data_IF_250889968469
#
_entry.id   IF_250889968469
#
_cell.length_a   1.000
_cell.length_b   1.000
_cell.length_c   1.000
_cell.angle_alpha   90.00
_cell.angle_beta   90.00
_cell.angle_gamma   90.00
#
_symmetry.space_group_name_H-M   'P 1'
#
loop_
_entity.id
_entity.type
_entity.pdbx_description
1 polymer ?
#
# COMPACT_ATOMS: atom_id res chain seq x y z
N UNK A 1 -17.62 -3.44 75.25
CA UNK A 1 -16.51 -4.10 74.18
C UNK A 1 -17.20 -3.71 72.76
N UNK A 2 -16.44 -2.14 72.91
CA UNK A 2 -17.37 -1.73 71.42
C UNK A 2 -16.15 -1.77 70.11
N UNK A 3 -16.83 -1.93 69.57
CA UNK A 3 -15.80 -2.68 68.23
C UNK A 3 -16.09 -0.86 67.38
N UNK A 4 -14.47 -0.23 67.51
CA UNK A 4 -14.52 0.54 66.23
C UNK A 4 -14.83 0.35 64.87
N UNK A 5 -15.04 1.25 64.26
CA UNK A 5 -15.57 1.22 62.74
C UNK A 5 -14.04 1.77 61.75
N UNK A 6 -13.97 0.93 60.93
CA UNK A 6 -12.77 1.25 60.22
C UNK A 6 -12.95 2.17 58.95
N UNK A 7 -12.06 3.43 59.13
CA UNK A 7 -12.26 4.25 58.38
C UNK A 7 -11.84 4.26 56.61
N UNK A 8 -11.98 3.05 56.14
CA UNK A 8 -11.15 2.74 54.93
C UNK A 8 -11.94 1.87 53.37
N UNK A 9 -13.47 2.32 54.37
CA UNK A 9 -14.04 1.50 53.50
C UNK A 9 -14.85 2.74 52.14
N UNK A 10 -13.86 2.46 51.11
CA UNK A 10 -14.56 3.36 49.46
C UNK A 10 -15.53 3.06 49.07
N UNK A 11 -16.67 3.76 49.08
CA UNK A 11 -18.02 3.36 48.94
C UNK A 11 -18.43 3.08 47.26
N UNK A 12 -18.36 1.17 47.32
CA UNK A 12 -19.09 0.95 46.06
C UNK A 12 -19.73 1.95 44.85
N UNK A 13 -19.28 1.50 43.53
CA UNK A 13 -20.34 2.34 42.46
C UNK A 13 -21.59 2.60 43.18
N UNK A 14 -22.20 1.53 43.04
CA UNK A 14 -23.36 0.98 43.17
C UNK A 14 -23.95 2.46 44.42
N UNK A 15 -23.41 2.30 45.65
CA UNK A 15 -23.79 2.93 46.62
C UNK A 15 -23.87 4.21 45.86
N UNK A 16 -22.99 4.97 45.55
CA UNK A 16 -23.08 6.26 44.81
C UNK A 16 -23.91 6.83 44.30
N UNK A 17 -24.36 5.76 42.88
CA UNK A 17 -25.16 5.88 42.30
C UNK A 17 -26.81 6.21 43.43
N UNK A 18 -26.92 5.36 44.36
CA UNK A 18 -28.15 5.28 45.33
C UNK A 18 -27.97 6.84 46.03
N UNK A 19 -27.04 7.14 46.71
CA UNK A 19 -27.32 8.38 47.06
C UNK A 19 -27.42 9.40 46.27
N UNK A 20 -27.08 9.26 44.94
CA UNK A 20 -27.90 10.19 43.61
C UNK A 20 -29.00 10.52 43.51
N UNK A 21 -29.76 9.42 43.84
CA UNK A 21 -31.51 9.51 43.74
C UNK A 21 -31.95 9.83 45.16
N UNK A 22 -31.16 10.08 46.42
CA UNK A 22 -32.13 10.47 47.07
C UNK A 22 -31.66 11.72 47.21
N UNK A 23 -32.66 12.45 46.29
CA UNK A 23 -32.46 14.09 46.05
C UNK A 23 -34.00 14.13 46.94
N UNK A 24 -34.13 14.67 48.09
CA UNK A 24 -34.93 14.82 48.73
C UNK A 24 -35.90 16.05 48.10
N UNK A 25 -37.14 15.81 47.53
CA UNK A 25 -38.16 16.70 47.35
C UNK A 25 -38.61 17.98 47.79
N UNK A 26 -37.46 18.57 48.36
CA UNK A 26 -37.62 19.73 49.10
C UNK A 26 -38.65 21.31 47.89
N UNK A 27 -39.99 21.16 48.62
CA UNK A 27 -40.90 21.83 47.65
C UNK A 27 -40.72 22.68 47.14
N UNK A 28 -40.79 22.96 45.84
CA UNK A 28 -40.27 24.42 45.21
C UNK A 28 -41.13 24.34 43.55
N UNK A 29 -42.12 24.52 43.57
CA UNK A 29 -43.21 24.17 42.10
C UNK A 29 -42.12 25.55 40.73
N UNK A 30 -40.89 24.64 40.78
CA UNK A 30 -40.54 25.37 39.42
C UNK A 30 -39.75 24.39 39.13
N UNK A 31 -40.30 23.76 37.97
CA UNK A 31 -39.37 22.72 36.82
C UNK A 31 -39.75 21.36 37.34
N UNK A 32 -40.54 20.47 37.87
CA UNK A 32 -40.67 19.00 38.17
C UNK A 32 -40.32 18.41 37.08
N UNK A 33 -39.36 17.97 36.17
CA UNK A 33 -39.00 17.13 35.35
C UNK A 33 -39.11 15.60 35.29
N UNK A 34 -39.97 14.89 34.63
CA UNK A 34 -40.68 13.84 34.55
C UNK A 34 -39.45 12.66 34.61
N UNK A 35 -39.44 11.78 35.49
CA UNK A 35 -38.49 10.31 35.79
C UNK A 35 -38.00 10.38 34.04
N UNK A 36 -39.47 10.21 33.09
CA UNK A 36 -39.07 9.54 31.70
C UNK A 36 -38.24 10.49 30.77
N UNK A 37 -37.62 11.84 31.38
CA UNK A 37 -37.26 12.90 30.38
C UNK A 37 -35.72 12.50 31.25
N UNK A 38 -35.28 11.95 32.50
CA UNK A 38 -34.45 11.75 32.79
C UNK A 38 -33.36 10.73 32.26
N UNK A 39 -34.48 9.69 32.22
CA UNK A 39 -34.36 7.94 31.90
C UNK A 39 -33.64 8.39 30.16
N UNK A 40 -34.49 9.28 29.59
CA UNK A 40 -34.31 9.34 28.40
C UNK A 40 -33.18 10.45 28.20
N UNK A 41 -32.50 11.03 28.55
CA UNK A 41 -31.39 11.74 28.37
C UNK A 41 -30.20 10.96 29.03
N UNK A 42 -30.18 10.15 30.04
CA UNK A 42 -29.52 9.19 30.07
C UNK A 42 -28.90 8.31 29.14
N UNK A 43 -30.34 7.83 27.98
CA UNK A 43 -29.87 6.93 27.24
C UNK A 43 -29.63 7.92 25.99
N UNK A 44 -29.72 9.03 25.96
CA UNK A 44 -28.88 9.85 24.52
C UNK A 44 -27.90 10.19 24.76
N UNK A 45 -27.41 10.38 25.87
CA UNK A 45 -25.41 10.35 26.64
C UNK A 45 -25.15 9.35 26.33
N UNK A 46 -25.46 7.97 26.35
CA UNK A 46 -24.93 6.90 26.91
C UNK A 46 -24.66 6.60 24.85
N UNK A 47 -25.84 6.87 24.12
CA UNK A 47 -25.78 6.77 22.58
C UNK A 47 -24.79 7.75 21.87
N UNK A 48 -24.49 8.90 22.60
CA UNK A 48 -23.56 10.35 21.81
C UNK A 48 -22.48 9.67 22.52
N UNK A 49 -22.00 9.05 24.04
CA UNK A 49 -21.01 8.29 24.13
C UNK A 49 -20.18 7.49 23.29
N UNK A 50 -21.12 6.14 23.25
CA UNK A 50 -20.54 4.92 22.37
C UNK A 50 -20.20 5.84 20.93
N UNK A 51 -20.62 6.81 20.28
CA UNK A 51 -20.27 7.19 18.74
C UNK A 51 -18.76 8.12 18.82
N UNK A 52 -18.42 8.65 19.91
CA UNK A 52 -17.51 9.32 20.40
C UNK A 52 -16.40 8.25 20.36
N UNK A 53 -16.39 7.48 21.76
CA UNK A 53 -15.89 6.67 22.63
C UNK A 53 -15.53 5.87 21.41
N UNK A 54 -16.31 4.98 20.34
CA UNK A 54 -16.07 4.25 19.73
C UNK A 54 -15.57 4.41 18.28
N UNK A 55 -15.53 5.93 18.07
CA UNK A 55 -14.47 6.19 16.89
C UNK A 55 -13.58 6.19 17.03
N UNK A 56 -12.78 6.46 18.44
CA UNK A 56 -11.86 6.45 18.82
C UNK A 56 -11.18 5.29 19.14
N UNK A 57 -11.97 4.17 19.65
CA UNK A 57 -11.46 2.86 19.74
C UNK A 57 -11.01 1.82 18.44
N UNK A 58 -12.08 2.23 17.30
CA UNK A 58 -11.49 2.08 15.84
C UNK A 58 -10.21 2.58 15.32
N UNK A 59 -9.88 3.95 15.35
CA UNK A 59 -8.66 4.57 15.54
C UNK A 59 -7.59 4.23 15.88
N UNK A 60 -8.11 3.73 17.46
CA UNK A 60 -7.13 2.82 18.18
C UNK A 60 -6.76 1.11 17.50
N UNK A 61 -8.05 0.90 16.71
CA UNK A 61 -7.22 -0.78 16.28
C UNK A 61 -6.91 -0.58 15.07
N UNK A 62 -7.20 0.75 14.26
CA UNK A 62 -6.24 0.55 13.08
C UNK A 62 -5.09 0.99 13.15
N UNK A 63 -4.12 1.73 14.63
CA UNK A 63 -2.87 2.41 14.79
C UNK A 63 -2.62 0.71 15.62
N UNK A 64 -3.23 0.02 16.15
CA UNK A 64 -2.18 -1.17 16.22
C UNK A 64 -2.28 -2.01 15.90
N UNK A 65 -3.04 -2.37 14.44
CA UNK A 65 -2.85 -3.08 13.75
C UNK A 65 -1.60 -2.85 12.40
N UNK A 66 -1.62 -1.44 12.35
CA UNK A 66 -0.30 -0.95 11.50
C UNK A 66 0.68 -1.06 12.34
N UNK A 67 1.23 -0.67 13.80
CA UNK A 67 2.05 -0.68 14.38
C UNK A 67 2.69 -2.33 14.57
N UNK A 68 1.32 -3.38 14.46
CA UNK A 68 1.78 -4.59 14.35
C UNK A 68 2.43 -5.54 13.11
N UNK A 69 1.58 -4.79 11.90
CA UNK A 69 2.01 -4.83 11.17
C UNK A 69 3.14 -4.42 10.75
N UNK A 70 3.89 -3.61 11.07
CA UNK A 70 4.86 -2.98 10.62
C UNK A 70 6.25 -3.25 11.57
N UNK A 71 5.93 -3.69 12.87
CA UNK A 71 6.63 -4.36 13.79
C UNK A 71 7.37 -5.56 12.90
N UNK A 72 6.49 -6.75 12.77
CA UNK A 72 6.48 -8.09 12.01
C UNK A 72 7.35 -7.75 10.37
N UNK A 73 7.20 -6.55 9.62
CA UNK A 73 8.67 -6.61 8.76
C UNK A 73 9.33 -6.12 8.97
N UNK A 74 9.58 -5.23 10.10
CA UNK A 74 10.98 -5.18 10.57
C UNK A 74 11.58 -6.17 11.22
N UNK A 75 10.76 -7.12 11.62
CA UNK A 75 11.57 -8.32 12.18
C UNK A 75 11.99 -8.96 10.96
N UNK A 76 11.38 -9.55 10.19
CA UNK A 76 11.03 -9.90 8.89
C UNK A 76 11.99 -9.71 7.60
N UNK A 77 12.20 -8.46 7.76
CA UNK A 77 13.70 -8.29 7.13
C UNK A 77 15.00 -8.74 8.04
N UNK A 78 15.00 -9.48 9.01
CA UNK A 78 16.20 -10.28 9.56
C UNK A 78 16.40 -11.61 8.68
N UNK A 79 16.99 -11.60 7.47
CA UNK A 79 16.75 -12.75 7.23
C UNK A 79 18.27 -13.41 7.09
N UNK A 80 18.40 -14.79 7.70
CA UNK A 80 19.70 -15.96 8.07
C UNK A 80 19.66 -16.59 6.21
N UNK A 81 21.48 -16.15 5.71
CA UNK A 81 22.08 -16.01 4.93
C UNK A 81 22.59 -17.42 4.39
N UNK A 82 22.90 -18.07 5.84
CA UNK A 82 23.67 -19.00 5.86
C UNK A 82 22.91 -20.86 5.84
N UNK A 83 21.72 -20.31 5.39
CA UNK A 83 20.63 -21.30 4.94
C UNK A 83 20.21 -21.44 3.63
N UNK A 84 20.41 -22.64 2.49
CA UNK A 84 19.90 -22.44 1.63
C UNK A 84 18.39 -22.55 1.28
N UNK A 85 17.70 -21.78 2.39
CA UNK A 85 16.78 -21.70 1.95
C UNK A 85 16.49 -20.08 2.50
N UNK A 86 15.62 -19.09 2.43
CA UNK A 86 15.18 -17.80 2.63
C UNK A 86 14.38 -18.17 4.30
N UNK A 87 15.07 -17.85 5.16
CA UNK A 87 14.42 -17.92 6.63
C UNK A 87 14.74 -16.87 7.32
N UNK A 88 14.20 -17.00 8.54
CA UNK A 88 14.08 -15.74 9.50
C UNK A 88 15.22 -16.17 10.63
N UNK A 89 16.19 -15.24 10.93
CA UNK A 89 17.21 -15.32 12.10
C UNK A 89 16.37 -14.79 13.32
N UNK A 90 16.11 -15.70 13.68
CA UNK A 90 14.83 -15.53 15.21
C UNK A 90 15.64 -14.72 15.99
N UNK A 91 16.88 -14.77 16.00
CA UNK A 91 17.71 -13.75 17.33
C UNK A 91 17.74 -12.44 16.55
N UNK A 92 17.89 -12.20 15.51
CA UNK A 92 17.97 -10.60 14.96
C UNK A 92 16.59 -9.58 14.64
N UNK A 93 15.61 -11.24 14.45
CA UNK A 93 14.18 -10.65 14.38
C UNK A 93 13.92 -10.15 15.28
N UNK A 94 14.01 -11.06 16.76
CA UNK A 94 13.27 -10.71 17.99
C UNK A 94 13.77 -9.19 18.58
N UNK A 95 15.10 -9.27 18.68
CA UNK A 95 15.76 -7.72 18.57
C UNK A 95 15.12 -6.77 17.83
N UNK A 96 14.94 -6.81 16.46
CA UNK A 96 14.48 -5.43 15.79
C UNK A 96 13.14 -5.68 16.33
N UNK A 97 12.36 -6.44 16.22
CA UNK A 97 10.59 -6.30 17.14
C UNK A 97 10.73 -5.57 18.35
N UNK A 98 11.77 -5.99 19.12
CA UNK A 98 12.02 -5.61 20.85
C UNK A 98 12.05 -3.92 20.11
N UNK A 99 13.11 -3.54 19.65
CA UNK A 99 13.24 -2.06 19.22
C UNK A 99 12.79 -1.25 18.61
N UNK A 100 12.05 -1.75 18.01
CA UNK A 100 10.63 -1.40 17.25
C UNK A 100 9.14 -0.80 18.11
N UNK A 101 9.21 -1.84 18.99
CA UNK A 101 8.01 -1.83 20.06
C UNK A 101 8.64 -0.99 20.71
N UNK A 102 9.76 -0.72 21.69
CA UNK A 102 10.42 0.48 22.21
C UNK A 102 10.00 1.97 21.92
N UNK A 103 10.77 2.17 20.30
CA UNK A 103 10.46 2.87 19.87
C UNK A 103 8.69 3.48 19.97
N UNK A 104 8.11 2.53 19.59
CA UNK A 104 6.23 2.64 19.54
C UNK A 104 5.79 3.55 20.83
N UNK A 105 6.11 2.78 21.79
CA UNK A 105 5.66 2.53 23.44
C UNK A 105 6.14 4.11 23.94
N UNK A 106 7.84 4.56 23.48
CA UNK A 106 7.51 5.65 23.22
C UNK A 106 7.33 7.30 23.03
N UNK A 107 6.88 6.78 22.07
CA UNK A 107 6.19 7.81 20.76
C UNK A 107 4.63 8.07 21.16
N UNK A 108 3.76 6.82 20.90
CA UNK A 108 2.45 6.55 21.40
C UNK A 108 1.94 6.46 22.90
N UNK A 109 2.16 7.06 23.69
CA UNK A 109 1.71 6.63 25.39
C UNK A 109 0.36 5.73 25.50
N UNK A 110 -0.13 5.95 24.67
CA UNK A 110 -1.63 4.79 24.55
C UNK A 110 -1.23 3.36 24.60
N UNK A 111 0.40 2.96 23.70
CA UNK A 111 0.36 1.89 23.58
C UNK A 111 1.02 1.27 24.82
N UNK A 112 0.01 -0.18 25.07
CA UNK A 112 0.20 -0.82 26.78
C UNK A 112 1.32 -1.78 26.90
N UNK A 113 1.22 -2.58 25.62
CA UNK A 113 1.73 -3.57 25.09
C UNK A 113 2.09 -3.41 23.77
N UNK A 114 3.49 -3.92 23.89
CA UNK A 114 3.95 -4.51 22.05
C UNK A 114 5.05 -5.58 21.93
N UNK A 115 4.91 -6.36 21.44
CA UNK A 115 5.64 -7.90 21.38
C UNK A 115 5.15 -9.05 21.11
N UNK A 116 5.93 -9.89 20.46
CA UNK A 116 5.70 -10.76 19.37
C UNK A 116 5.12 -12.47 20.01
N UNK A 117 4.49 -12.71 19.32
CA UNK A 117 3.15 -13.80 19.75
C UNK A 117 3.64 -14.98 18.75
N UNK A 118 4.24 -14.92 17.92
CA UNK A 118 5.14 -15.96 17.16
C UNK A 118 6.36 -15.91 16.79
N UNK A 119 7.30 -16.47 16.77
CA UNK A 119 8.46 -16.03 16.09
C UNK A 119 9.07 -17.33 15.67
N UNK A 120 9.54 -17.64 14.54
CA UNK A 120 9.99 -18.92 13.72
C UNK A 120 10.92 -18.50 12.75
N UNK A 121 11.45 -19.83 11.94
CA UNK A 121 12.31 -19.33 10.83
C UNK A 121 11.35 -18.76 9.77
N UNK A 122 10.43 -19.21 9.37
CA UNK A 122 8.73 -19.22 8.16
C UNK A 122 7.72 -18.02 8.77
N UNK A 123 7.35 -17.94 10.06
CA UNK A 123 6.17 -17.14 10.49
C UNK A 123 6.57 -16.27 11.53
N UNK A 124 6.42 -14.65 11.33
CA UNK A 124 6.17 -14.01 12.48
C UNK A 124 5.32 -12.95 12.79
N UNK A 125 4.93 -13.34 13.82
CA UNK A 125 3.77 -12.90 14.26
C UNK A 125 4.16 -11.59 15.20
N UNK A 126 3.67 -10.36 15.48
CA UNK A 126 3.40 -9.41 16.38
C UNK A 126 2.35 -9.23 16.86
N UNK A 127 1.88 -8.74 18.05
CA UNK A 127 0.35 -8.15 18.50
C UNK A 127 1.08 -6.75 19.30
N UNK A 128 -0.06 -6.05 19.42
CA UNK A 128 0.24 -4.75 19.78
C UNK A 128 -1.55 -4.39 20.36
N UNK A 129 -1.29 -3.77 21.73
CA UNK A 129 -1.85 -3.30 22.89
C UNK A 129 -1.77 -1.64 23.02
N UNK A 130 -3.46 -1.12 22.57
CA UNK A 130 -3.53 0.06 23.01
C UNK A 130 -4.82 0.48 23.70
N UNK A 131 -4.29 1.36 25.00
CA UNK A 131 -5.50 1.55 25.79
C UNK A 131 -5.94 2.75 25.65
N UNK A 132 -7.37 3.11 25.21
CA UNK A 132 -7.85 4.62 25.53
C UNK A 132 -8.71 4.75 26.56
N UNK A 133 -8.65 5.56 27.44
CA UNK A 133 -9.31 6.29 28.20
C UNK A 133 -11.01 7.33 27.49
N UNK A 134 -12.03 6.48 28.15
CA UNK A 134 -13.50 6.34 27.67
C UNK A 134 -13.90 7.78 28.72
N UNK A 135 -14.53 8.55 27.75
CA UNK A 135 -14.72 10.53 28.46
C UNK A 135 -16.22 10.09 28.86
N UNK A 136 -17.32 9.66 27.68
CA UNK A 136 -18.81 9.19 28.42
C UNK A 136 -19.42 8.21 28.85
N UNK A 137 -18.44 7.02 28.17
CA UNK A 137 -18.46 5.82 28.59
C UNK A 137 -18.09 5.43 30.06
N UNK A 138 -17.22 6.45 30.49
CA UNK A 138 -16.77 6.36 32.02
C UNK A 138 -17.89 6.89 32.94
N UNK A 139 -19.01 8.35 32.50
CA UNK A 139 -19.86 7.72 33.41
C UNK A 139 -20.90 7.31 33.63
N UNK A 140 -20.80 6.06 32.79
CA UNK A 140 -21.66 4.74 33.32
C UNK A 140 -20.36 3.69 33.71
N UNK A 141 -19.22 3.79 34.22
CA UNK A 141 -18.62 3.22 34.59
C UNK A 141 -17.43 2.24 34.33
N UNK A 142 -17.35 2.56 32.85
CA UNK A 142 -16.02 2.06 31.67
C UNK A 142 -15.48 3.01 31.45
N UNK A 143 -14.05 2.70 31.87
CA UNK A 143 -13.05 4.05 31.94
C UNK A 143 -11.99 3.64 31.21
N UNK A 144 -11.97 2.34 30.59
CA UNK A 144 -10.96 2.16 29.53
C UNK A 144 -11.77 1.47 28.56
N UNK A 145 -10.63 1.70 27.39
CA UNK A 145 -11.36 0.28 26.39
C UNK A 145 -9.91 -0.16 25.43
N UNK A 146 -9.68 -1.92 25.48
CA UNK A 146 -8.16 -1.92 24.98
C UNK A 146 -8.68 -2.62 23.58
N UNK A 147 -7.55 -2.04 22.36
CA UNK A 147 -7.23 -2.70 20.84
C UNK A 147 -6.44 -2.88 20.84
N UNK A 148 -6.33 -4.39 20.54
CA UNK A 148 -5.40 -5.37 19.90
C UNK A 148 -5.50 -5.19 18.34
N UNK A 149 -4.14 -5.01 18.06
CA UNK A 149 -3.94 -5.46 16.65
C UNK A 149 -3.12 -6.55 16.54
N UNK A 150 -2.95 -7.17 15.58
CA UNK A 150 -1.90 -8.51 15.24
C UNK A 150 -1.27 -7.79 13.45
N UNK A 151 0.10 -8.61 13.17
CA UNK A 151 0.36 -8.44 12.18
C UNK A 151 1.35 -9.79 11.78
N UNK A 152 1.65 -10.11 10.77
CA UNK A 152 2.22 -10.98 10.34
C UNK A 152 3.20 -11.13 9.20
N UNK A 153 4.27 -11.69 9.24
CA UNK A 153 4.90 -11.61 8.06
C UNK A 153 5.98 -13.12 7.87
N UNK A 154 5.85 -13.47 6.64
CA UNK A 154 6.48 -14.64 6.16
C UNK A 154 7.52 -15.00 5.37
N UNK A 155 8.42 -15.78 5.64
CA UNK A 155 9.99 -16.02 4.60
C UNK A 155 9.48 -16.24 3.18
N UNK A 156 9.37 -15.67 2.40
CA UNK A 156 9.00 -16.11 1.00
C UNK A 156 10.17 -15.79 0.21
N UNK A 157 10.56 -16.66 -0.64
CA UNK A 157 11.36 -16.76 -1.67
C UNK A 157 11.12 -16.15 -3.07
N UNK A 158 11.73 -15.03 -3.49
CA UNK A 158 11.07 -14.38 -4.42
C UNK A 158 11.85 -14.99 -5.75
N UNK A 159 10.94 -15.72 -6.33
CA UNK A 159 10.77 -16.80 -7.61
C UNK A 159 11.84 -18.02 -7.10
N UNK A 160 11.24 -19.10 -6.76
CA UNK A 160 11.45 -20.60 -7.27
C UNK A 160 12.18 -20.48 -8.53
N UNK A 161 12.78 -21.69 -8.81
CA UNK A 161 13.08 -21.40 -10.55
C UNK A 161 11.61 -21.98 -11.37
N UNK A 162 11.75 -21.92 -12.39
CA UNK A 162 10.87 -22.48 -13.60
C UNK A 162 10.91 -23.79 -13.41
N UNK A 163 10.66 -25.00 -12.37
CA UNK A 163 10.48 -26.06 -12.32
C UNK A 163 8.94 -26.13 -11.61
N UNK A 164 8.16 -27.17 -12.75
CA UNK A 164 6.92 -27.01 -12.19
C UNK A 164 5.89 -25.58 -12.33
N UNK A 165 6.31 -25.33 -13.56
CA UNK A 165 4.49 -24.62 -14.14
C UNK A 165 3.33 -26.13 -14.39
N UNK A 166 2.22 -25.73 -13.73
CA UNK A 166 1.13 -26.50 -13.78
C UNK A 166 0.89 -26.77 -15.06
N UNK A 167 0.56 -28.06 -15.94
CA UNK A 167 0.21 -27.54 -17.04
C UNK A 167 -1.08 -27.40 -17.13
N UNK A 168 -1.59 -26.30 -17.54
CA UNK A 168 -2.51 -25.16 -17.76
C UNK A 168 -3.31 -26.41 -18.55
N UNK A 169 -4.54 -27.12 -18.41
CA UNK A 169 -5.01 -27.22 -19.84
C UNK A 169 -5.19 -25.73 -20.72
N UNK A 170 -5.66 -25.94 -21.97
CA UNK A 170 -5.74 -25.00 -22.99
C UNK A 170 -6.93 -24.24 -22.35
N UNK A 171 -6.84 -23.14 -22.29
CA UNK A 171 -8.02 -21.87 -21.82
C UNK A 171 -8.89 -22.02 -23.08
N UNK A 172 -9.60 -22.55 -22.99
CA UNK A 172 -11.20 -22.86 -24.00
C UNK A 172 -11.69 -21.65 -23.73
N UNK A 173 -11.38 -20.12 -24.22
CA UNK A 173 -12.13 -19.06 -24.22
C UNK A 173 -13.20 -19.43 -24.88
N UNK A 174 -14.26 -20.00 -24.46
CA UNK A 174 -15.34 -19.71 -24.81
C UNK A 174 -16.17 -18.37 -25.64
N UNK A 175 -15.35 -17.75 -26.64
CA UNK A 175 -16.05 -16.67 -26.94
C UNK A 175 -17.49 -16.47 -27.60
N UNK A 176 -18.70 -16.99 -26.60
CA UNK A 176 -19.86 -16.30 -26.91
C UNK A 176 -20.31 -14.87 -27.42
N UNK A 177 -19.56 -15.04 -29.04
CA UNK A 177 -20.18 -13.07 -29.59
C UNK A 177 -21.26 -12.84 -29.24
N UNK A 178 -22.38 -13.08 -28.54
CA UNK A 178 -23.44 -12.97 -28.77
C UNK A 178 -23.80 -13.05 -26.77
N UNK A 179 -23.51 -11.96 -25.82
CA UNK A 179 -23.72 -11.68 -24.79
C UNK A 179 -23.54 -10.37 -23.75
N UNK A 180 -23.34 -10.19 -22.85
CA UNK A 180 -23.55 -9.19 -21.80
C UNK A 180 -22.17 -9.42 -21.01
N UNK A 181 -21.44 -8.60 -22.19
CA UNK A 181 -19.52 -9.12 -21.57
C UNK A 181 -18.85 -9.43 -22.81
N UNK A 182 -19.32 -9.77 -24.13
CA UNK A 182 -18.47 -9.22 -25.75
C UNK A 182 -17.14 -8.63 -25.89
N UNK A 183 -16.06 -9.06 -26.01
CA UNK A 183 -15.56 -7.44 -26.28
C UNK A 183 -15.51 -6.64 -27.40
N UNK A 184 -16.42 -5.37 -26.53
CA UNK A 184 -16.18 -4.71 -27.44
C UNK A 184 -14.95 -3.80 -28.38
N UNK A 185 -15.06 -4.12 -29.41
CA UNK A 185 -14.07 -3.34 -30.44
C UNK A 185 -13.31 -2.08 -30.25
N UNK A 186 -12.53 -1.57 -29.87
CA UNK A 186 -12.23 -0.25 -29.95
C UNK A 186 -12.86 0.63 -31.09
N UNK A 187 -13.48 1.71 -30.87
CA UNK A 187 -13.99 1.98 -32.54
C UNK A 187 -12.41 2.52 -32.91
N UNK A 188 -12.42 1.90 -34.24
CA UNK A 188 -11.45 2.64 -34.76
C UNK A 188 -11.64 4.36 -35.56
N UNK A 189 -10.81 4.90 -35.17
CA UNK A 189 -11.11 6.39 -35.60
C UNK A 189 -11.30 7.25 -36.96
N UNK A 190 -12.26 7.26 -37.40
CA UNK A 190 -12.37 7.60 -39.00
C UNK A 190 -10.61 8.13 -39.72
N UNK A 191 -10.32 7.80 -40.52
CA UNK A 191 -8.97 8.67 -40.93
C UNK A 191 -9.54 10.29 -41.57
N UNK A 192 -8.95 11.27 -40.59
CA UNK A 192 -9.04 13.08 -41.43
C UNK A 192 -8.43 12.86 -42.47
N UNK A 193 -9.12 12.41 -43.36
CA UNK A 193 -8.30 12.96 -44.99
C UNK A 193 -8.26 14.60 -45.39
N UNK A 194 -6.87 15.05 -44.35
CA UNK A 194 -6.52 16.52 -44.96
C UNK A 194 -5.91 16.29 -46.21
N UNK A 195 -5.94 16.41 -46.75
CA UNK A 195 -5.23 17.35 -48.34
C UNK A 195 -4.19 18.16 -48.03
N UNK A 196 -2.85 17.58 -47.97
CA UNK A 196 -1.39 18.41 -48.01
C UNK A 196 -1.40 19.41 -48.60
N UNK A 197 -1.01 20.61 -48.37
CA UNK A 197 -0.27 21.83 -49.25
C UNK A 197 0.66 21.17 -49.70
N UNK A 198 0.69 21.75 -50.82
CA UNK A 198 2.20 21.20 -52.07
C UNK A 198 3.22 22.66 -52.02
N UNK A 199 4.09 22.57 -51.78
CA UNK A 199 5.37 23.86 -51.83
C UNK A 199 6.96 23.00 -51.92
N UNK A 200 7.47 24.32 -52.04
CA UNK A 200 9.06 23.75 -52.70
C UNK A 200 9.95 24.07 -51.81
N UNK A 201 10.90 23.61 -51.80
CA UNK A 201 12.00 22.91 -51.30
C UNK A 201 12.50 24.36 -51.09
N UNK A 202 13.17 24.88 -49.82
CA UNK A 202 13.56 26.43 -49.87
C UNK A 202 12.57 27.18 -49.11
N UNK A 203 11.57 27.36 -49.73
CA UNK A 203 10.47 27.76 -49.01
C UNK A 203 10.03 27.70 -47.46
N UNK A 204 9.40 28.76 -46.71
CA UNK A 204 8.77 28.73 -45.55
C UNK A 204 7.56 27.76 -45.52
N UNK A 205 7.08 27.11 -45.19
CA UNK A 205 6.19 26.14 -44.73
C UNK A 205 4.50 26.98 -44.37
N UNK A 206 3.81 26.61 -45.36
CA UNK A 206 2.49 26.94 -45.58
C UNK A 206 1.86 26.87 -44.25
N UNK A 207 1.05 27.71 -43.45
CA UNK A 207 0.28 27.58 -42.45
C UNK A 207 -1.21 27.20 -42.59
N UNK A 208 -1.20 26.19 -41.76
CA UNK A 208 -2.91 26.39 -42.24
C UNK A 208 -4.08 27.26 -41.66
N UNK A 209 -5.07 27.36 -42.30
CA UNK A 209 -6.04 28.25 -41.76
C UNK A 209 -6.57 28.02 -40.69
N UNK A 210 -6.54 26.94 -40.03
CA UNK A 210 -6.27 26.04 -38.45
C UNK A 210 -5.21 26.43 -37.76
N UNK A 211 -5.13 26.37 -36.56
CA UNK A 211 -3.77 26.49 -35.54
C UNK A 211 -3.74 25.01 -35.51
N UNK A 212 -3.43 24.14 -36.63
CA UNK A 212 -2.54 22.98 -36.25
C UNK A 212 -1.50 22.94 -36.90
N UNK A 213 -0.68 22.37 -35.93
CA UNK A 213 0.73 22.04 -36.98
C UNK A 213 0.65 20.80 -38.49
N UNK A 214 1.46 21.50 -38.88
CA UNK A 214 0.96 20.03 -40.40
C UNK A 214 1.44 18.74 -39.94
N UNK A 215 1.03 17.80 -40.36
CA UNK A 215 1.17 16.31 -40.06
C UNK A 215 2.83 16.20 -40.68
N UNK A 216 3.54 14.98 -40.25
CA UNK A 216 5.23 14.55 -40.50
C UNK A 216 4.75 13.67 -41.86
N UNK A 217 3.29 13.38 -42.40
CA UNK A 217 3.47 12.71 -43.79
C UNK A 217 3.29 13.90 -44.83
N UNK A 218 3.03 14.92 -44.88
CA UNK A 218 2.93 16.01 -45.87
C UNK A 218 4.65 16.42 -45.87
N UNK A 219 5.14 16.06 -47.40
CA UNK A 219 6.37 16.38 -47.46
C UNK A 219 6.31 17.47 -49.07
N UNK A 220 7.94 18.11 -48.97
CA UNK A 220 7.80 19.02 -50.09
C UNK A 220 8.02 17.74 -51.59
N UNK A 221 7.03 19.37 -52.31
CA UNK A 221 7.35 18.68 -53.98
C UNK A 221 9.11 18.87 -54.22
N UNK A 222 9.26 17.71 -54.63
CA UNK A 222 10.67 17.69 -55.58
C UNK A 222 10.75 18.29 -56.91
N UNK A 223 10.61 19.39 -57.36
CA UNK A 223 10.62 19.44 -59.28
C UNK A 223 12.23 18.97 -59.28
N UNK A 224 12.07 17.87 -60.71
CA UNK A 224 13.51 18.08 -61.11
C UNK A 224 13.88 18.99 -61.81
N UNK A 225 15.05 19.35 -61.95
CA UNK A 225 15.76 20.21 -63.05
C UNK A 225 16.00 19.03 -64.23
N UNK A 226 15.62 19.10 -65.23
CA UNK A 226 15.83 18.45 -66.83
C UNK A 226 17.54 18.62 -67.51
N UNK A 227 18.30 17.38 -66.84
CA UNK A 227 19.25 17.62 -67.64
C UNK A 227 19.83 15.76 -67.50
N UNK A 228 19.60 15.29 -68.43
CA UNK A 228 20.63 13.72 -68.75
C UNK A 228 20.15 12.85 -68.43
N UNK A 229 19.47 11.56 -68.80
CA UNK A 229 19.61 10.32 -69.31
C UNK A 229 20.57 9.64 -69.65
N UNK A 230 21.09 8.21 -69.65
CA UNK A 230 20.53 6.94 -69.42
C UNK A 230 21.35 6.25 -68.99
N UNK A 231 20.68 4.58 -68.80
CA UNK A 231 21.02 3.32 -68.74
C UNK A 231 21.53 2.76 -67.38
N UNK A 232 21.55 1.66 -66.87
CA UNK A 232 20.34 0.71 -67.45
C UNK A 232 19.84 -0.87 -66.44
N UNK A 233 19.18 -1.48 -66.83
CA UNK A 233 18.95 -2.37 -66.11
C UNK A 233 19.03 -3.83 -66.66
N UNK A 234 19.08 -5.18 -66.15
CA UNK A 234 18.15 -5.77 -65.06
C UNK A 234 18.76 -7.07 -64.43
N UNK A 235 18.20 -7.55 -63.44
CA UNK A 235 18.00 -9.04 -62.93
C UNK A 235 19.13 -10.01 -62.90
N UNK A 236 18.96 -10.52 -61.83
CA UNK A 236 18.40 -12.42 -61.53
C UNK A 236 18.86 -13.05 -60.58
N UNK A 237 18.03 -13.96 -60.60
CA UNK A 237 18.42 -14.79 -59.53
C UNK A 237 17.25 -17.01 -59.82
N UNK A 238 17.78 -17.81 -59.84
CA UNK A 238 18.03 -18.31 -58.07
C UNK A 238 18.80 -19.51 -57.82
N UNK A 239 18.52 -19.89 -56.86
CA UNK A 239 18.72 -21.29 -56.27
C UNK A 239 20.27 -21.61 -55.57
N UNK A 240 20.17 -22.53 -54.47
CA UNK A 240 21.06 -23.74 -54.21
C UNK A 240 21.52 -23.91 -53.02
N UNK A 241 21.00 -24.96 -51.97
CA UNK A 241 21.41 -25.40 -50.79
C UNK A 241 22.45 -26.69 -51.23
N UNK A 242 23.44 -27.46 -50.06
CA UNK A 242 23.00 -27.25 -48.78
C UNK A 242 24.73 -27.17 -47.18
N UNK A 243 23.71 -27.18 -45.83
CA UNK A 243 24.50 -27.66 -45.06
C UNK A 243 25.69 -28.68 -44.83
N UNK A 244 26.96 -28.87 -44.29
CA UNK A 244 27.13 -29.20 -42.62
C UNK A 244 27.96 -28.21 -41.71
N UNK A 245 28.17 -27.89 -40.76
CA UNK A 245 29.04 -27.40 -39.43
C UNK A 245 30.43 -28.13 -39.08
N UNK A 246 30.97 -28.40 -38.49
CA UNK A 246 30.93 -28.20 -36.56
C UNK A 246 31.76 -26.68 -36.26
N UNK A 247 31.93 -26.36 -35.12
CA UNK A 247 32.92 -25.59 -34.31
C UNK A 247 32.39 -24.43 -34.13
N UNK A 248 32.68 -23.29 -32.95
CA UNK A 248 33.06 -24.26 -30.91
C UNK A 248 33.74 -23.33 -30.05
N UNK A 249 33.26 -23.55 -28.77
CA UNK A 249 34.36 -22.17 -28.03
C UNK A 249 33.21 -21.64 -27.43
N UNK A 250 33.12 -21.59 -26.31
CA UNK A 250 32.65 -20.55 -24.90
C UNK A 250 33.67 -19.52 -24.27
N UNK A 251 33.43 -18.67 -23.38
CA UNK A 251 34.07 -17.67 -22.95
C UNK A 251 33.38 -16.80 -21.81
N UNK A 252 33.69 -16.33 -20.92
CA UNK A 252 32.67 -15.39 -20.54
C UNK A 252 32.84 -13.61 -20.25
N UNK A 253 31.45 -13.15 -19.98
CA UNK A 253 31.40 -11.64 -20.29
C UNK A 253 31.59 -11.26 -19.18
N UNK A 254 32.65 -10.02 -18.78
CA UNK A 254 32.82 -9.38 -18.19
C UNK A 254 32.12 -8.23 -18.13
N UNK A 255 31.99 -7.59 -16.92
CA UNK A 255 31.11 -6.40 -16.92
C UNK A 255 32.20 -5.10 -17.30
N UNK A 256 31.17 -3.80 -17.69
CA UNK A 256 32.09 -3.21 -18.51
C UNK A 256 32.57 -1.77 -17.26
N UNK A 257 33.12 -1.54 -16.51
CA UNK A 257 33.51 -0.32 -15.47
C UNK A 257 33.33 0.67 -16.39
N UNK A 258 32.82 1.85 -16.37
CA UNK A 258 32.76 3.10 -16.99
C UNK A 258 33.70 3.98 -16.42
N UNK A 259 35.00 4.28 -17.14
CA UNK A 259 35.88 5.12 -16.55
C UNK A 259 35.57 6.77 -16.35
N UNK A 260 35.40 6.89 -15.60
CA UNK A 260 36.15 8.91 -15.64
C UNK A 260 37.12 9.31 -14.00
N UNK A 261 38.00 9.36 -14.75
CA UNK A 261 39.40 9.62 -13.85
C UNK A 261 39.67 11.37 -14.15
N UNK A 262 39.16 12.29 -12.95
CA UNK A 262 39.80 13.67 -12.78
C UNK A 262 40.78 13.54 -11.52
N UNK A 263 41.69 13.66 -10.90
CA UNK A 263 42.63 14.41 -9.88
C UNK A 263 43.53 15.36 -10.86
N UNK A 264 44.71 15.96 -10.07
CA UNK A 264 44.41 15.97 -8.92
C UNK A 264 44.35 18.21 -8.52
N UNK A 265 44.25 18.52 -7.75
CA UNK A 265 45.19 19.80 -7.09
C UNK A 265 45.99 19.77 -5.55
N UNK A 266 46.92 19.96 -5.31
CA UNK A 266 47.88 19.58 -4.36
C UNK A 266 47.32 21.10 -3.48
N UNK A 267 47.61 20.88 -2.45
CA UNK A 267 47.13 22.15 -1.70
C UNK A 267 47.67 21.90 -0.19
N UNK A 268 49.18 21.92 0.23
CA UNK A 268 50.42 21.85 1.35
C UNK A 268 49.43 23.55 2.31
N UNK A 269 49.68 23.10 3.50
CA UNK A 269 50.37 23.71 4.75
C UNK A 269 49.53 23.12 6.02
#
# INVERSE_FOLDING_TARGET
MATHPDPAARPTPAARLLAYFRIDAARNDRGALSPAVVILAVMIFTLAGLVIDGGRQLGAKSRAVGYAQEAARVGAAAIDLKVSEAKIDTAKAGTAVAQFCAQVTGNDPAVTQCGTTKLTGDDLAVQVTISNKTTFLGMVGIGNLDARGTGEAHAEQGVKKPDESPQIPPIFVITKTEGPGAPTRTATEPPIDLTCPRWTVGSPKPTLPVPLPLPTTCTPNVTPSPTDDPSESPSETPSGTPSPTPSGGGGPVVPVVPQNSVPPMIGQR
#
